data_IF_138056042263
#
_entry.id   IF_138056042263
#
_cell.length_a   1.000
_cell.length_b   1.000
_cell.length_c   1.000
_cell.angle_alpha   90.00
_cell.angle_beta   90.00
_cell.angle_gamma   90.00
#
_symmetry.space_group_name_H-M   'P 1'
#
loop_
_entity.id
_entity.type
_entity.pdbx_description
1 polymer ?
#
# COMPACT_ATOMS: atom_id res chain seq x y z
N UNK A 1 -21.38 -10.57 -3.76
CA UNK A 1 -20.04 -10.40 -5.31
C UNK A 1 -18.82 -10.52 -4.19
N UNK A 2 -17.98 -11.04 -4.48
CA UNK A 2 -17.01 -11.51 -3.91
C UNK A 2 -16.11 -10.18 -4.34
N UNK A 3 -15.18 -9.28 -3.68
CA UNK A 3 -14.25 -8.24 -3.93
C UNK A 3 -13.23 -8.86 -4.11
N UNK A 4 -12.72 -8.18 -4.66
CA UNK A 4 -10.86 -8.59 -5.28
C UNK A 4 -10.22 -7.21 -5.03
N UNK A 5 -9.25 -7.01 -4.86
CA UNK A 5 -8.24 -5.91 -4.11
C UNK A 5 -7.16 -6.18 -3.51
N UNK A 6 -6.25 -7.07 -5.07
CA UNK A 6 -4.61 -7.48 -4.30
C UNK A 6 -3.56 -6.53 -5.26
N UNK A 7 -2.58 -6.36 -4.41
CA UNK A 7 -1.88 -5.80 -4.55
C UNK A 7 -0.19 -6.40 -4.76
N UNK A 8 0.86 -5.79 -5.93
CA UNK A 8 2.35 -6.35 -6.05
C UNK A 8 3.07 -5.09 -5.77
N UNK A 9 4.29 -5.89 -5.40
CA UNK A 9 5.64 -4.63 -6.13
C UNK A 9 6.26 -5.26 -7.05
N UNK A 10 6.16 -4.87 -8.25
CA UNK A 10 6.49 -4.95 -9.42
C UNK A 10 8.44 -5.07 -10.06
N UNK A 11 8.53 -3.81 -9.05
CA UNK A 11 9.90 -2.99 -9.57
C UNK A 11 10.26 -1.84 -8.37
N UNK A 12 11.42 -1.11 -8.41
CA UNK A 12 11.68 0.01 -8.03
C UNK A 12 12.31 0.80 -9.03
N UNK A 13 12.06 1.84 -9.01
CA UNK A 13 13.56 2.96 -9.71
C UNK A 13 13.78 4.13 -8.64
N UNK A 14 15.15 4.89 -9.11
CA UNK A 14 15.50 5.94 -8.69
C UNK A 14 15.09 7.16 -9.38
N UNK A 15 14.06 8.02 -9.00
CA UNK A 15 13.65 9.37 -9.32
C UNK A 15 14.61 10.35 -9.05
N UNK A 16 15.12 11.03 -9.96
CA UNK A 16 16.04 11.73 -10.00
C UNK A 16 17.03 11.60 -9.18
N UNK A 17 17.96 10.80 -9.50
CA UNK A 17 19.22 10.60 -8.08
C UNK A 17 18.94 10.68 -6.25
N UNK A 18 17.53 11.11 -6.27
CA UNK A 18 17.11 11.76 -5.43
C UNK A 18 16.27 10.56 -4.40
N UNK A 19 15.59 9.56 -4.79
CA UNK A 19 14.39 8.76 -4.01
C UNK A 19 14.32 7.67 -4.73
N UNK A 20 14.12 6.67 -4.21
CA UNK A 20 13.50 5.03 -4.48
C UNK A 20 11.85 5.06 -4.32
N UNK A 21 11.34 5.23 -6.05
CA UNK A 21 10.23 4.52 -6.03
C UNK A 21 10.18 2.87 -5.97
N UNK A 22 8.53 2.90 -5.30
CA UNK A 22 8.34 1.32 -5.19
C UNK A 22 7.13 1.29 -6.83
N UNK A 23 6.66 0.42 -7.97
CA UNK A 23 6.23 0.60 -8.73
C UNK A 23 4.72 -0.58 -7.85
N UNK A 24 3.57 0.00 -7.71
CA UNK A 24 2.37 -1.13 -7.15
C UNK A 24 1.43 -1.17 -8.13
N UNK A 25 1.72 -2.41 -8.66
CA UNK A 25 0.10 -2.96 -9.36
C UNK A 25 -0.69 -3.21 -8.31
N UNK A 26 -1.64 -2.71 -8.62
CA UNK A 26 -3.31 -2.93 -8.55
C UNK A 26 -3.96 -3.97 -9.51
N UNK A 27 -4.84 -5.15 -8.47
CA UNK A 27 -5.85 -6.04 -9.44
C UNK A 27 -6.98 -5.90 -8.69
N UNK A 28 -8.51 -5.15 -9.16
CA UNK A 28 -9.21 -4.89 -8.29
C UNK A 28 -10.72 -5.34 -9.23
N UNK A 29 -11.48 -5.82 -8.99
CA UNK A 29 -13.31 -5.63 -9.58
C UNK A 29 -13.84 -4.85 -9.17
N UNK A 30 -13.33 -3.44 -8.05
CA UNK A 30 -14.29 -2.64 -7.81
C UNK A 30 -14.89 -1.64 -8.77
N UNK A 31 -16.23 -1.68 -8.25
CA UNK A 31 -17.22 -0.71 -9.66
C UNK A 31 -16.32 0.08 -9.46
N UNK A 32 -15.96 1.05 -8.42
CA UNK A 32 -15.45 2.33 -9.29
C UNK A 32 -13.78 2.59 -9.98
N UNK A 33 -13.59 1.73 -10.32
CA UNK A 33 -12.51 1.72 -11.41
C UNK A 33 -12.99 0.92 -12.36
N UNK A 34 -13.08 1.78 -13.58
CA UNK A 34 -13.28 1.62 -14.64
C UNK A 34 -12.26 0.17 -15.49
N UNK A 35 -11.09 0.48 -15.02
CA UNK A 35 -10.00 -0.58 -15.47
C UNK A 35 -9.78 -1.32 -14.17
N UNK A 36 -9.58 -2.93 -14.24
CA UNK A 36 -9.45 -4.05 -13.52
C UNK A 36 -8.08 -3.93 -12.92
N UNK A 37 -7.07 -3.07 -13.67
CA UNK A 37 -5.50 -2.95 -13.30
C UNK A 37 -5.06 -1.42 -13.39
N UNK A 38 -4.25 -1.29 -12.86
CA UNK A 38 -3.67 -0.03 -12.96
C UNK A 38 -2.21 0.28 -11.83
N UNK A 39 -1.80 1.22 -11.79
CA UNK A 39 -0.13 1.12 -11.02
C UNK A 39 -0.40 2.18 -10.03
N UNK A 40 0.47 2.73 -9.49
CA UNK A 40 0.64 3.55 -8.11
C UNK A 40 2.18 3.51 -8.21
N UNK A 41 2.79 4.57 -7.78
CA UNK A 41 4.01 5.04 -7.30
C UNK A 41 4.27 5.05 -6.15
N UNK A 42 4.94 5.07 -4.81
CA UNK A 42 5.10 5.61 -3.77
C UNK A 42 6.44 5.60 -3.28
N UNK A 43 6.81 6.27 -2.47
CA UNK A 43 8.57 6.30 -1.53
C UNK A 43 7.84 5.83 -0.54
N UNK A 44 8.86 5.31 -0.06
CA UNK A 44 9.15 5.38 1.37
C UNK A 44 8.26 5.61 2.45
N UNK A 45 8.46 7.25 2.41
CA UNK A 45 7.98 8.33 3.41
C UNK A 45 6.47 8.07 3.02
N UNK A 46 6.19 7.88 1.94
CA UNK A 46 4.88 7.52 1.76
C UNK A 46 3.91 6.81 2.78
N UNK A 47 4.86 5.31 2.32
CA UNK A 47 4.64 4.67 3.37
C UNK A 47 4.47 4.82 5.07
N UNK A 48 5.44 5.30 4.97
CA UNK A 48 5.65 5.78 6.61
C UNK A 48 4.16 6.70 7.19
N UNK A 49 4.08 7.47 6.43
CA UNK A 49 2.68 8.29 6.91
C UNK A 49 1.86 7.72 6.37
N UNK A 50 0.98 6.64 5.85
CA UNK A 50 0.25 5.93 5.91
C UNK A 50 0.18 5.11 6.93
N UNK A 51 1.46 4.05 7.54
CA UNK A 51 1.75 3.13 8.44
C UNK A 51 1.24 4.57 9.95
N UNK A 52 1.89 5.43 9.85
CA UNK A 52 1.67 5.96 11.26
C UNK A 52 0.16 7.19 11.05
N UNK A 53 -0.84 6.74 10.51
CA UNK A 53 -2.21 7.22 10.63
C UNK A 53 -2.75 5.85 10.78
N UNK A 54 -2.39 4.73 9.85
CA UNK A 54 -3.08 3.12 10.29
C UNK A 54 -2.96 2.68 11.57
N UNK A 55 -1.85 2.66 11.83
CA UNK A 55 -1.30 2.36 13.69
C UNK A 55 -2.46 3.06 14.73
N UNK A 56 -2.65 4.13 14.55
CA UNK A 56 -3.72 4.31 15.47
C UNK A 56 -5.31 3.95 15.68
N UNK A 57 -5.39 3.52 14.32
CA UNK A 57 -6.76 2.68 14.20
C UNK A 57 -7.06 1.12 14.53
N UNK A 58 -5.42 0.70 13.89
CA UNK A 58 -4.51 -0.82 13.84
C UNK A 58 -4.11 -0.95 14.89
N UNK A 59 -3.77 -1.81 15.52
CA UNK A 59 -3.12 -2.53 16.74
C UNK A 59 -2.05 -3.60 16.09
N UNK A 60 -2.33 -4.61 15.71
CA UNK A 60 -1.80 -5.60 15.10
C UNK A 60 -1.73 -5.42 13.66
N UNK A 61 -0.45 -5.16 13.42
CA UNK A 61 0.34 -4.75 12.33
C UNK A 61 1.45 -5.54 11.59
N UNK A 62 1.57 -5.94 10.23
CA UNK A 62 2.91 -6.38 10.22
C UNK A 62 4.06 -5.50 10.31
N UNK A 63 5.50 -6.35 10.22
CA UNK A 63 6.73 -5.25 10.60
C UNK A 63 6.74 -4.16 9.45
N UNK A 64 7.08 -2.88 9.78
CA UNK A 64 7.38 -2.05 9.06
C UNK A 64 8.95 -1.80 8.84
N UNK A 65 9.52 -1.69 7.61
CA UNK A 65 10.88 -1.28 7.59
C UNK A 65 11.63 0.27 8.14
N UNK A 66 12.69 0.08 8.96
CA UNK A 66 12.95 0.86 9.47
C UNK A 66 13.35 1.97 8.50
N UNK A 67 13.51 3.35 9.28
CA UNK A 67 13.92 4.55 8.30
C UNK A 67 15.75 4.40 7.85
N UNK A 68 16.10 4.46 7.08
CA UNK A 68 18.10 4.93 7.10
C UNK A 68 17.81 5.97 6.33
N UNK A 69 19.18 6.65 7.13
CA UNK A 69 19.83 8.05 7.42
C UNK A 69 21.26 7.89 6.40
N UNK A 70 21.56 6.79 5.95
CA UNK A 70 22.54 6.79 5.07
C UNK A 70 22.15 6.54 3.29
N UNK A 71 22.97 6.52 2.53
CA UNK A 71 23.10 5.82 1.42
C UNK A 71 22.08 4.48 1.61
N UNK A 72 21.08 4.15 0.58
CA UNK A 72 20.38 3.35 0.01
C UNK A 72 21.24 2.27 -0.55
N UNK A 73 21.62 1.22 0.26
CA UNK A 73 22.08 0.04 -0.65
C UNK A 73 20.66 -0.54 -1.37
N UNK A 74 21.24 -1.81 -2.11
CA UNK A 74 20.51 -2.43 -2.85
C UNK A 74 19.69 -3.46 -2.03
N UNK A 75 20.19 -4.11 -1.05
CA UNK A 75 19.92 -4.91 0.16
C UNK A 75 18.68 -4.15 0.94
N UNK A 76 18.56 -3.34 1.27
CA UNK A 76 17.83 -2.60 1.63
C UNK A 76 16.76 -1.96 0.97
N UNK A 77 16.94 -1.78 -0.50
CA UNK A 77 15.38 -1.51 -0.86
C UNK A 77 15.11 -2.90 -1.62
N UNK A 78 15.71 -4.08 -1.40
CA UNK A 78 14.90 -5.23 -1.82
C UNK A 78 14.15 -5.65 -0.39
N UNK A 79 14.74 -5.40 0.59
CA UNK A 79 14.10 -5.50 2.36
C UNK A 79 12.91 -5.04 2.25
N UNK A 80 12.85 -3.46 2.09
CA UNK A 80 11.91 -3.13 1.76
C UNK A 80 10.79 -3.17 0.87
N UNK A 81 11.03 -3.80 -0.34
CA UNK A 81 10.01 -4.14 -1.61
C UNK A 81 9.45 -5.41 -0.82
N UNK A 82 10.46 -6.36 -0.06
CA UNK A 82 9.43 -7.58 0.44
C UNK A 82 8.34 -7.52 1.56
N UNK A 83 8.88 -6.33 2.23
CA UNK A 83 8.14 -6.03 3.62
C UNK A 83 7.01 -4.99 2.91
N UNK A 84 7.01 -4.21 2.17
CA UNK A 84 6.03 -3.21 1.62
C UNK A 84 4.56 -3.92 0.86
N UNK A 85 5.44 -4.99 0.07
CA UNK A 85 4.70 -5.86 -0.64
C UNK A 85 3.13 -6.57 0.32
N UNK A 86 4.54 -7.51 1.74
CA UNK A 86 3.41 -8.23 2.31
C UNK A 86 2.55 -6.95 3.56
N UNK A 87 3.14 -5.98 3.74
CA UNK A 87 2.73 -4.75 4.87
C UNK A 87 1.35 -4.58 3.57
N UNK A 88 0.85 -4.12 2.52
CA UNK A 88 -0.12 -3.77 1.11
C UNK A 88 -1.37 -4.91 1.14
N UNK A 89 -0.45 -6.33 1.01
CA UNK A 89 -1.45 -7.47 0.53
C UNK A 89 -2.31 -7.59 1.82
N UNK A 90 -1.52 -7.28 3.29
CA UNK A 90 -2.50 -7.33 4.61
C UNK A 90 -3.60 -6.95 4.50
N UNK A 91 -2.61 -5.14 4.09
CA UNK A 91 -3.80 -4.17 4.60
C UNK A 91 -5.32 -4.11 3.90
N UNK A 92 -5.24 -4.65 2.28
CA UNK A 92 -6.28 -4.61 0.91
C UNK A 92 -7.01 -6.28 2.03
N UNK A 93 -6.22 -7.33 2.39
CA UNK A 93 -7.44 -7.99 2.92
C UNK A 93 -7.98 -7.53 4.09
N UNK A 94 -7.42 -7.08 5.03
CA UNK A 94 -8.39 -5.84 5.96
C UNK A 94 -9.73 -5.42 5.69
N UNK A 95 -9.39 -4.28 4.02
CA UNK A 95 -10.38 -3.46 3.57
C UNK A 95 -11.21 -4.69 2.83
N UNK A 96 -10.95 -5.52 2.12
CA UNK A 96 -12.22 -6.76 1.62
C UNK A 96 -12.77 -7.60 3.08
N UNK A 97 -12.03 -8.15 3.92
CA UNK A 97 -12.39 -8.48 4.51
C UNK A 97 -13.32 -7.79 6.26
N UNK A 98 -13.63 -6.40 5.56
CA UNK A 98 -14.42 -5.11 6.68
C UNK A 98 -14.07 -5.05 7.90
N UNK A 99 -12.76 -5.77 8.41
CA UNK A 99 -12.39 -6.17 9.81
C UNK A 99 -11.75 -4.43 10.42
N UNK A 100 -11.70 -3.07 9.50
CA UNK A 100 -11.24 -1.90 9.78
C UNK A 100 -12.30 -0.78 9.66
N UNK A 101 -12.36 -0.04 10.37
CA UNK A 101 -13.31 1.46 10.28
C UNK A 101 -12.83 1.74 9.06
N UNK A 102 -14.44 2.85 8.84
CA UNK A 102 -14.11 2.97 7.40
C UNK A 102 -12.92 4.22 7.04
N UNK A 103 -12.88 5.33 8.03
CA UNK A 103 -11.21 5.87 8.11
C UNK A 103 -10.65 5.39 7.41
N UNK A 104 -9.98 4.21 7.88
CA UNK A 104 -8.65 3.12 7.56
C UNK A 104 -9.33 2.54 6.45
N UNK A 105 -10.31 2.40 6.11
CA UNK A 105 -10.39 1.85 4.03
C UNK A 105 -10.63 3.54 3.95
N UNK A 106 -10.85 4.68 4.17
CA UNK A 106 -10.32 5.41 3.33
C UNK A 106 -9.13 5.82 3.37
N UNK A 107 -7.63 6.09 4.74
CA UNK A 107 -6.85 6.21 3.98
C UNK A 107 -5.88 4.99 3.15
N UNK A 108 -6.35 3.82 2.98
CA UNK A 108 -5.70 2.59 2.52
C UNK A 108 -6.01 2.93 0.87
N UNK A 109 -7.33 3.36 0.60
CA UNK A 109 -8.05 3.01 -0.90
C UNK A 109 -7.49 4.74 -1.47
N UNK A 110 -6.75 6.03 -0.49
CA UNK A 110 -6.38 7.16 -0.83
C UNK A 110 -5.30 7.09 -1.04
N UNK A 111 -4.19 6.15 -0.40
CA UNK A 111 -2.63 5.58 -0.80
C UNK A 111 -2.76 4.69 -1.74
N UNK A 112 -4.07 3.86 -2.35
CA UNK A 112 -3.51 3.06 -3.16
C UNK A 112 -4.76 3.73 -5.06
N UNK A 113 -4.60 5.40 -4.99
CA UNK A 113 -5.33 6.07 -5.63
C UNK A 113 -7.00 5.54 -6.00
N UNK A 114 -7.52 4.74 -5.17
CA UNK A 114 -8.64 3.97 -5.43
C UNK A 114 -9.93 5.28 -4.80
N UNK A 115 -10.87 5.12 -5.45
CA UNK A 115 -12.08 6.13 -4.80
C UNK A 115 -12.71 5.58 -4.02
N UNK A 116 -12.86 6.34 -3.12
CA UNK A 116 -13.71 5.79 -1.60
C UNK A 116 -14.55 4.63 -2.13
N UNK A 117 -14.47 3.31 -1.49
CA UNK A 117 -15.20 2.22 -1.47
C UNK A 117 -16.55 2.20 -0.87
N UNK A 118 -17.74 2.74 -1.29
CA UNK A 118 -19.08 2.39 -0.82
C UNK A 118 -19.36 0.99 -0.60
N UNK A 119 -18.84 -0.06 0.31
CA UNK A 119 -19.39 -0.95 0.40
C UNK A 119 -20.72 -1.22 0.93
N UNK A 120 -21.69 -1.07 0.04
CA UNK A 120 -23.14 -1.47 0.22
C UNK A 120 -23.70 -2.57 0.73
N UNK A 121 -23.83 -2.46 2.02
CA UNK A 121 -23.93 -3.95 2.51
C UNK A 121 -25.69 -4.17 2.32
#
# INVERSE_FOLDING_TARGET
>A
MNILLETSISKTFCKNNKYTLYEIVCITNLPTKKNCFFKVHKRYSDFYVLHGKIKMHLKNLPPFPKKKYFKMDYSTITERMIMFDGYLRYLCHMVISNNITDECKALITSFLNIDSISLDK
#
